data_IF_258211721715
#
_entry.id   IF_258211721715
#
_cell.length_a   1.000
_cell.length_b   1.000
_cell.length_c   1.000
_cell.angle_alpha   90.00
_cell.angle_beta   90.00
_cell.angle_gamma   90.00
#
_symmetry.space_group_name_H-M   'P 1'
#
loop_
_entity.id
_entity.type
_entity.pdbx_description
1 polymer ?
#
# COMPACT_ATOMS: atom_id res chain seq x y z
N UNK A 1 -5.93 14.69 -3.56
CA UNK A 1 -4.64 14.67 -3.93
C UNK A 1 -4.78 14.02 -5.01
N UNK A 2 -4.15 14.80 -6.33
CA UNK A 2 -3.54 14.02 -7.64
C UNK A 2 -2.61 12.55 -6.99
N UNK A 3 -3.15 11.34 -7.39
CA UNK A 3 -2.44 10.40 -7.43
C UNK A 3 -1.51 10.56 -8.14
N UNK A 4 -0.23 10.92 -8.30
CA UNK A 4 1.46 11.36 -8.70
C UNK A 4 1.53 9.79 -8.65
N UNK A 5 1.87 8.94 -9.56
CA UNK A 5 2.32 7.59 -10.06
C UNK A 5 3.74 8.13 -10.48
N UNK A 6 4.91 7.71 -10.38
CA UNK A 6 6.12 7.67 -10.99
C UNK A 6 5.90 7.37 -12.24
N UNK A 7 6.52 7.59 -13.47
CA UNK A 7 6.02 7.00 -14.75
C UNK A 7 6.49 5.43 -14.69
N UNK A 8 7.75 5.35 -14.23
CA UNK A 8 8.00 3.72 -14.12
C UNK A 8 8.06 3.16 -12.69
N UNK A 9 6.41 3.14 -12.51
CA UNK A 9 6.00 2.81 -10.99
C UNK A 9 6.40 1.88 -10.73
N UNK A 10 6.42 0.96 -9.13
CA UNK A 10 6.50 -0.22 -9.15
C UNK A 10 5.39 -1.26 -9.29
N UNK A 11 3.94 -0.82 -9.17
CA UNK A 11 2.86 -1.24 -9.27
C UNK A 11 3.02 -1.55 -10.82
N UNK A 12 3.38 -0.63 -12.03
CA UNK A 12 3.44 -1.15 -13.15
C UNK A 12 4.17 -1.45 -14.18
N UNK A 13 5.38 -2.27 -12.62
CA UNK A 13 6.58 -2.41 -12.98
C UNK A 13 6.61 -3.93 -14.50
N UNK A 14 5.66 -5.19 -14.21
CA UNK A 14 5.32 -5.93 -14.64
C UNK A 14 5.00 -5.63 -16.47
N UNK A 15 4.66 -4.41 -16.75
CA UNK A 15 4.35 -3.85 -17.62
C UNK A 15 5.26 -3.60 -18.35
N UNK A 16 5.86 -2.38 -18.16
CA UNK A 16 6.59 -1.63 -18.66
C UNK A 16 8.35 -2.39 -18.79
N UNK A 17 8.30 -3.63 -18.09
CA UNK A 17 9.47 -4.36 -17.64
C UNK A 17 9.61 -5.19 -19.66
N UNK A 18 7.91 -5.49 -19.32
CA UNK A 18 7.65 -6.51 -20.75
C UNK A 18 7.90 -5.32 -22.20
N UNK A 19 7.36 -4.50 -21.96
CA UNK A 19 7.37 -3.27 -23.36
C UNK A 19 8.03 -1.78 -22.66
N UNK A 20 9.07 -1.32 -22.90
CA UNK A 20 9.78 0.00 -22.02
C UNK A 20 9.02 0.70 -22.66
N UNK A 21 8.49 1.14 -23.94
CA UNK A 21 8.28 2.34 -24.75
C UNK A 21 6.26 2.13 -23.92
N UNK A 22 5.87 1.18 -23.49
CA UNK A 22 4.19 1.68 -23.00
C UNK A 22 4.12 2.36 -21.96
N UNK A 23 5.36 2.39 -20.83
CA UNK A 23 5.58 3.16 -19.82
C UNK A 23 4.81 4.69 -20.30
N UNK A 24 5.36 5.08 -20.96
CA UNK A 24 5.54 6.67 -21.69
C UNK A 24 4.13 6.97 -22.68
N UNK A 25 3.95 5.76 -23.50
CA UNK A 25 2.64 5.72 -24.25
C UNK A 25 1.06 5.56 -23.82
N UNK A 26 1.41 5.16 -22.01
CA UNK A 26 0.48 5.17 -20.83
C UNK A 26 0.14 6.89 -20.43
N UNK A 27 1.02 7.46 -20.78
CA UNK A 27 0.69 8.76 -20.43
C UNK A 27 -0.39 8.97 -21.16
N UNK A 28 -0.33 9.14 -22.19
CA UNK A 28 -1.22 9.52 -23.24
C UNK A 28 -2.44 9.16 -22.95
N UNK A 29 -3.34 8.37 -22.53
CA UNK A 29 -4.35 7.87 -22.27
C UNK A 29 -4.75 8.23 -20.53
N UNK A 30 -6.21 8.45 -20.35
CA UNK A 30 -6.38 8.56 -18.90
C UNK A 30 -6.26 7.36 -18.41
N UNK A 31 -6.43 7.01 -17.15
CA UNK A 31 -6.19 6.14 -15.97
C UNK A 31 -7.25 5.51 -15.73
N UNK A 32 -7.23 4.41 -15.88
CA UNK A 32 -8.67 3.63 -16.03
C UNK A 32 -8.70 2.76 -14.57
N UNK A 33 -9.32 2.73 -13.79
CA UNK A 33 -9.67 1.93 -12.12
C UNK A 33 -10.54 0.81 -12.42
N UNK A 34 -10.10 -0.56 -12.49
CA UNK A 34 -11.24 -1.46 -12.50
C UNK A 34 -11.57 -1.89 -11.14
N UNK A 35 -12.58 -2.91 -10.88
CA UNK A 35 -13.40 -2.93 -9.58
C UNK A 35 -12.75 -3.72 -8.77
N UNK A 36 -11.70 -4.38 -9.11
CA UNK A 36 -10.47 -5.29 -8.80
C UNK A 36 -9.99 -4.12 -7.76
N UNK A 37 -9.29 -3.11 -8.66
CA UNK A 37 -8.80 -1.65 -8.56
C UNK A 37 -9.23 -1.48 -7.45
N UNK A 38 -10.43 -0.91 -7.35
CA UNK A 38 -11.41 -0.66 -6.09
C UNK A 38 -11.38 -0.53 -4.98
N UNK A 39 -11.26 -2.05 -4.85
CA UNK A 39 -11.62 -3.37 -3.98
C UNK A 39 -10.17 -3.33 -3.23
N UNK A 40 -9.13 -3.03 -3.65
CA UNK A 40 -7.93 -3.48 -3.11
C UNK A 40 -7.70 -2.04 -2.79
N UNK A 41 -8.06 -0.92 -3.21
CA UNK A 41 -8.01 0.28 -2.39
C UNK A 41 -8.88 0.11 -1.20
N UNK A 42 -10.08 -0.01 -1.07
CA UNK A 42 -10.81 -0.37 0.14
C UNK A 42 -10.09 -1.56 1.02
N UNK A 43 -9.86 -2.17 0.57
CA UNK A 43 -8.57 -3.44 1.69
C UNK A 43 -7.80 -2.38 2.05
N UNK A 44 -6.71 -2.26 1.45
CA UNK A 44 -5.93 -1.38 2.27
C UNK A 44 -6.17 -0.16 2.67
N UNK A 45 -7.21 0.84 2.70
CA UNK A 45 -7.66 1.69 4.09
C UNK A 45 -8.02 0.97 5.03
N UNK A 46 -8.89 -0.26 4.59
CA UNK A 46 -9.24 -0.53 6.03
C UNK A 46 -8.20 -1.59 6.76
N UNK A 47 -7.62 -2.08 5.68
CA UNK A 47 -6.29 -2.81 6.44
C UNK A 47 -5.12 -1.67 7.55
N UNK A 48 -5.44 -0.87 6.87
CA UNK A 48 -4.58 0.86 7.85
C UNK A 48 -5.28 1.01 8.49
N UNK A 49 -6.30 1.20 8.76
CA UNK A 49 -7.06 1.50 9.93
C UNK A 49 -7.23 0.55 10.93
N UNK A 50 -7.23 -0.75 10.46
CA UNK A 50 -6.98 -1.81 11.75
C UNK A 50 -5.75 -1.81 12.38
N UNK A 51 -4.94 -1.69 11.49
CA UNK A 51 -3.26 -1.70 11.93
C UNK A 51 -3.08 -0.66 13.20
N UNK A 52 -3.62 0.65 12.97
CA UNK A 52 -3.82 2.09 13.61
C UNK A 52 -4.44 1.72 14.93
N UNK A 53 -5.02 1.46 14.61
CA UNK A 53 -6.01 0.42 15.44
C UNK A 53 -5.31 -0.61 16.88
N UNK A 54 -4.67 -1.13 15.92
CA UNK A 54 -3.96 -2.47 17.03
C UNK A 54 -2.76 -1.69 17.81
N UNK A 55 -2.21 -0.57 16.86
CA UNK A 55 -1.28 0.21 17.67
C UNK A 55 -1.17 1.24 18.50
N UNK A 56 -2.78 1.79 18.77
CA UNK A 56 -3.52 2.86 19.37
C UNK A 56 -3.63 4.37 19.04
N UNK A 57 -3.49 4.12 17.42
CA UNK A 57 -3.17 5.29 16.80
C UNK A 57 -4.37 5.63 16.49
N UNK A 58 -4.71 7.51 16.41
CA UNK A 58 -6.22 7.54 15.86
C UNK A 58 -6.21 7.34 14.54
N UNK A 59 -7.35 6.84 13.57
CA UNK A 59 -8.11 5.90 12.49
C UNK A 59 -9.16 6.65 12.70
N UNK A 60 -9.25 6.83 11.56
CA UNK A 60 -11.47 7.24 11.36
C UNK A 60 -11.68 5.73 10.26
N UNK A 61 -12.67 5.14 10.15
CA UNK A 61 -13.07 3.79 9.50
C UNK A 61 -13.29 4.53 8.60
N UNK A 62 -12.74 4.03 7.10
CA UNK A 62 -13.45 3.98 6.23
C UNK A 62 -14.92 3.11 5.47
N UNK A 63 -15.70 3.74 5.01
CA UNK A 63 -16.51 3.24 4.50
C UNK A 63 -16.36 3.16 3.36
N UNK A 64 -16.75 1.95 2.55
CA UNK A 64 -16.87 0.98 1.64
C UNK A 64 -17.96 0.62 1.07
N UNK A 65 -18.37 0.41 -0.34
CA UNK A 65 -19.02 -0.66 -0.97
C UNK A 65 -18.49 -2.28 -0.89
N UNK A 66 -17.54 -2.64 -0.85
CA UNK A 66 -16.73 -3.60 -0.86
C UNK A 66 -16.19 -4.16 0.74
N UNK A 67 -17.13 -3.20 1.71
CA UNK A 67 -17.24 -3.57 3.30
C UNK A 67 -17.84 -4.97 3.72
N UNK A 68 -17.64 -6.04 2.98
CA UNK A 68 -18.43 -7.63 3.16
C UNK A 68 -17.64 -8.19 4.77
N UNK A 69 -17.69 -9.36 5.11
CA UNK A 69 -17.22 -10.50 5.75
C UNK A 69 -16.00 -10.81 5.73
N UNK A 70 -15.57 -10.77 4.00
CA UNK A 70 -14.05 -11.75 4.10
C UNK A 70 -13.83 -10.37 4.04
N UNK A 71 -13.88 -9.50 3.63
CA UNK A 71 -13.09 -8.01 3.50
C UNK A 71 -12.79 -8.03 5.29
N UNK A 72 -13.24 -8.09 5.72
CA UNK A 72 -13.00 -7.78 7.36
C UNK A 72 -11.88 -9.07 7.73
N UNK A 73 -12.32 -10.25 7.68
CA UNK A 73 -11.49 -11.27 7.58
C UNK A 73 -10.02 -11.25 7.25
N UNK A 74 -9.92 -11.15 6.08
CA UNK A 74 -8.53 -10.63 5.28
C UNK A 74 -8.07 -9.48 5.97
N UNK A 75 -8.42 -8.02 6.12
CA UNK A 75 -7.59 -7.30 6.73
C UNK A 75 -7.84 -7.08 7.95
N UNK A 76 -8.42 -8.11 8.71
CA UNK A 76 -8.02 -8.46 10.05
C UNK A 76 -6.99 -9.43 10.04
N UNK A 77 -6.42 -10.31 9.23
CA UNK A 77 -5.08 -11.50 9.03
C UNK A 77 -4.02 -10.68 8.65
N UNK A 78 -4.16 -9.28 7.71
CA UNK A 78 -3.00 -8.73 7.16
C UNK A 78 -2.85 -7.73 8.67
N UNK A 79 -3.58 -7.32 9.43
CA UNK A 79 -3.75 -6.52 10.38
C UNK A 79 -2.66 -7.17 11.83
N UNK A 80 -2.84 -8.50 11.78
CA UNK A 80 -2.52 -9.05 12.88
C UNK A 80 -1.17 -9.84 12.35
N UNK A 81 -0.82 -10.34 11.33
CA UNK A 81 0.65 -10.50 10.44
C UNK A 81 1.46 -9.43 11.17
N UNK A 82 1.18 -8.18 10.44
CA UNK A 82 1.74 -7.13 10.36
C UNK A 82 1.71 -6.23 11.76
N UNK A 83 1.30 -6.56 12.89
CA UNK A 83 1.47 -6.32 14.29
C UNK A 83 2.27 -7.49 15.14
N UNK A 84 2.20 -8.91 14.28
CA UNK A 84 3.10 -9.77 15.26
C UNK A 84 4.55 -9.17 14.83
N UNK A 85 4.73 -9.15 13.26
CA UNK A 85 5.67 -8.57 13.02
C UNK A 85 6.66 -7.73 13.68
N UNK A 86 5.84 -6.79 14.06
CA UNK A 86 6.49 -5.55 14.82
C UNK A 86 6.75 -5.67 16.12
N UNK A 87 6.22 -7.10 17.18
CA UNK A 87 5.98 -7.51 18.50
C UNK A 87 8.18 -7.73 18.46
N UNK A 88 7.82 -8.78 17.39
CA UNK A 88 8.72 -9.81 17.13
C UNK A 88 10.17 -8.71 16.99
N UNK A 89 10.15 -7.35 16.16
CA UNK A 89 11.30 -6.64 15.93
C UNK A 89 11.29 -5.72 17.41
N UNK A 90 10.01 -5.64 17.67
CA UNK A 90 10.69 -4.75 19.44
C UNK A 90 10.99 -5.47 20.64
N UNK A 91 11.31 -7.20 20.34
CA UNK A 91 11.52 -8.15 21.02
C UNK A 91 13.24 -8.09 21.11
N UNK A 92 13.32 -7.85 19.72
CA UNK A 92 15.17 -8.08 19.43
C UNK A 92 15.68 -6.33 19.58
N UNK A 93 15.29 -5.16 19.34
CA UNK A 93 15.44 -3.69 19.96
C UNK A 93 14.29 -3.42 20.14
N UNK A 94 14.33 -3.08 21.33
CA UNK A 94 13.35 -2.12 21.91
C UNK A 94 13.00 -0.62 21.74
N UNK A 95 13.84 0.19 20.44
CA UNK A 95 13.60 1.18 19.35
C UNK A 95 13.04 0.41 18.36
N UNK A 96 12.56 -0.45 17.80
CA UNK A 96 11.91 -0.70 16.86
C UNK A 96 10.83 0.25 16.58
N UNK A 97 10.47 0.70 14.98
CA UNK A 97 9.03 1.68 15.26
C UNK A 97 8.77 0.86 13.98
N UNK A 98 7.12 1.40 13.64
CA UNK A 98 6.41 1.01 12.41
C UNK A 98 6.37 1.92 12.07
N UNK A 99 6.16 2.15 10.51
CA UNK A 99 5.70 3.09 10.01
C UNK A 99 4.85 2.71 8.84
N UNK A 100 3.01 3.33 9.10
CA UNK A 100 2.25 2.97 8.16
C UNK A 100 2.03 3.90 6.74
N UNK A 101 1.76 3.62 5.78
CA UNK A 101 1.52 3.99 4.16
C UNK A 101 2.46 5.22 3.82
N UNK A 102 4.00 4.72 4.21
CA UNK A 102 5.05 5.40 4.08
C UNK A 102 5.47 5.24 2.50
N UNK A 103 5.52 6.89 2.08
CA UNK A 103 6.19 7.23 0.88
C UNK A 103 7.70 6.36 0.89
N UNK A 104 7.71 5.52 -0.28
CA UNK A 104 9.79 5.28 -0.72
C UNK A 104 9.91 5.74 -1.74
N UNK A 105 11.27 6.33 -1.51
CA UNK A 105 12.23 6.56 -2.67
C UNK A 105 13.02 5.17 -3.21
N UNK A 106 12.90 4.98 -4.80
CA UNK A 106 13.79 4.02 -4.89
C UNK A 106 14.23 4.22 -6.09
N UNK A 107 14.46 5.80 -6.21
CA UNK A 107 15.48 6.15 -7.66
C UNK A 107 16.64 6.15 -7.40
N UNK A 108 17.48 5.21 -6.94
CA UNK A 108 18.65 4.33 -7.27
C UNK A 108 18.55 3.52 -7.70
N UNK A 109 17.62 2.77 -8.12
CA UNK A 109 17.18 1.88 -9.28
C UNK A 109 16.85 2.30 -10.30
N UNK A 110 15.28 2.96 -10.35
CA UNK A 110 14.62 3.50 -11.47
C UNK A 110 14.50 4.94 -11.30
N UNK A 111 15.14 5.56 -12.25
CA UNK A 111 15.01 7.29 -12.85
C UNK A 111 13.77 7.46 -12.09
N UNK A 112 13.49 8.56 -11.11
CA UNK A 112 12.03 9.41 -10.76
C UNK A 112 11.07 8.34 -9.77
N UNK A 113 11.61 6.97 -9.40
CA UNK A 113 10.96 6.00 -8.88
C UNK A 113 10.83 5.87 -7.77
N UNK A 114 9.25 6.02 -6.97
CA UNK A 114 8.48 6.00 -5.61
C UNK A 114 7.97 5.06 -5.79
N UNK A 115 7.09 4.93 -4.20
CA UNK A 115 6.16 3.98 -3.95
C UNK A 115 5.66 4.32 -2.47
N UNK A 116 4.75 3.59 -2.12
CA UNK A 116 3.86 3.79 -0.85
C UNK A 116 3.94 1.93 -0.14
N UNK A 117 4.81 2.20 0.42
CA UNK A 117 4.48 0.79 1.56
C UNK A 117 3.91 0.71 2.54
N UNK A 118 2.75 -0.12 2.42
CA UNK A 118 1.87 0.09 3.63
C UNK A 118 2.36 -0.38 4.96
N UNK A 119 3.01 -0.92 5.36
CA UNK A 119 3.51 -0.83 6.67
C UNK A 119 5.16 -1.69 6.68
N UNK A 120 6.10 -0.59 7.48
CA UNK A 120 7.72 -0.61 7.54
C UNK A 120 8.31 -0.86 8.82
N UNK A 121 8.76 -2.03 9.04
CA UNK A 121 9.21 -1.69 10.52
C UNK A 121 10.65 -2.32 10.72
#
# INVERSE_FOLDING_TARGET
MEKNHAILSASSSARWLACTPSARLELEFEDYESVVAKEGTAAHALAEHKLKRKLKMRSERPVSEFNDEDMELYTDDYADYVFEQYKKAKKYDENAQIFIEQRLDFSCYVPDGFGTGDAVT
#
